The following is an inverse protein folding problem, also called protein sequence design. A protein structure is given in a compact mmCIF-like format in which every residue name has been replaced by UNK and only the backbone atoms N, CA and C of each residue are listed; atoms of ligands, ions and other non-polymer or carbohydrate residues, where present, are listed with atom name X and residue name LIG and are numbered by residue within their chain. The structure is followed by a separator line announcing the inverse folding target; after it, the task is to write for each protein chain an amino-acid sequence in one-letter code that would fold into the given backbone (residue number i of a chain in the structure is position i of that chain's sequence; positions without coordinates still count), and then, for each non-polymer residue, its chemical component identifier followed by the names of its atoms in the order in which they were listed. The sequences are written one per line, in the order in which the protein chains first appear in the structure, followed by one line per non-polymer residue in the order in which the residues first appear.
data_IF_922321732863
#
_entry.id   IF_922321732863
#
_cell.length_a   1.000
_cell.length_b   1.000
_cell.length_c   1.000
_cell.angle_alpha   90.00
_cell.angle_beta   90.00
_cell.angle_gamma   90.00
#
_symmetry.space_group_name_H-M   'P 1'
#
loop_
_entity.id
_entity.type
_entity.pdbx_description
1 polymer ?
#
# COMPACT_ATOMS: atom_id res chain seq x y z
N UNK A 1 15.44 2.64 -14.52
CA UNK A 1 14.24 3.00 -15.50
C UNK A 1 14.29 4.06 -16.30
N UNK A 2 14.47 5.28 -15.56
CA UNK A 2 14.41 6.88 -16.17
C UNK A 2 15.37 6.97 -17.49
N UNK A 3 16.43 6.69 -16.73
CA UNK A 3 17.82 6.61 -17.50
C UNK A 3 17.84 5.54 -18.68
N UNK A 4 17.04 4.82 -18.43
CA UNK A 4 16.78 3.53 -19.28
C UNK A 4 15.65 3.23 -20.45
N UNK A 5 15.24 4.60 -20.63
CA UNK A 5 13.67 4.84 -20.99
C UNK A 5 13.05 3.57 -21.09
N UNK A 6 13.01 3.03 -20.02
CA UNK A 6 11.95 1.82 -19.67
C UNK A 6 11.11 1.61 -18.71
N UNK A 7 10.46 2.66 -18.70
CA UNK A 7 8.98 3.07 -17.17
C UNK A 7 8.49 1.46 -18.12
N UNK A 8 7.62 1.10 -16.60
CA UNK A 8 6.22 0.11 -16.32
C UNK A 8 5.48 0.53 -17.09
N UNK A 9 4.63 0.03 -17.82
CA UNK A 9 3.37 0.23 -18.65
C UNK A 9 2.34 0.90 -17.23
N UNK A 10 2.65 0.13 -16.19
CA UNK A 10 1.70 0.49 -15.05
C UNK A 10 2.57 0.08 -13.79
N UNK A 11 1.94 1.16 -13.01
CA UNK A 11 2.90 1.79 -11.82
C UNK A 11 3.12 -0.07 -10.96
N UNK A 12 4.60 0.18 -10.03
CA UNK A 12 4.48 -0.77 -9.11
C UNK A 12 3.39 -0.56 -8.13
N UNK A 13 3.10 -1.65 -7.02
CA UNK A 13 2.03 -1.12 -6.30
C UNK A 13 2.60 -1.41 -4.78
N UNK A 14 3.31 -0.76 -4.00
CA UNK A 14 3.41 -0.50 -2.46
C UNK A 14 2.42 -1.60 -1.69
N UNK A 15 2.63 -2.39 -1.04
CA UNK A 15 2.41 -3.02 0.57
C UNK A 15 2.97 -1.88 1.43
N UNK A 16 2.58 -0.60 2.06
CA UNK A 16 2.79 -0.48 3.50
C UNK A 16 2.58 -0.82 4.85
N UNK A 17 3.15 -1.50 5.72
CA UNK A 17 2.50 -1.41 6.66
C UNK A 17 2.60 -0.13 7.71
N UNK A 18 1.76 -0.06 8.07
CA UNK A 18 1.84 0.92 9.02
C UNK A 18 0.95 1.14 10.55
N UNK A 19 1.78 1.62 11.61
CA UNK A 19 0.99 1.11 12.85
C UNK A 19 -0.13 1.95 13.27
N UNK A 20 -0.88 1.42 13.97
CA UNK A 20 -2.12 1.89 14.33
C UNK A 20 -2.18 2.68 15.66
N UNK A 21 -1.19 1.85 16.83
CA UNK A 21 -0.85 2.30 17.60
C UNK A 21 -1.09 3.99 18.09
N UNK A 22 -1.93 4.25 19.11
CA UNK A 22 -1.83 5.83 19.63
C UNK A 22 -1.49 6.04 20.90
N UNK A 23 -1.09 4.92 21.91
CA UNK A 23 -0.44 4.67 22.99
C UNK A 23 1.08 4.28 23.12
N UNK A 24 1.63 4.68 24.01
CA UNK A 24 3.03 3.71 24.58
C UNK A 24 3.27 2.63 24.78
N UNK A 25 2.46 1.97 24.59
CA UNK A 25 2.23 0.49 25.09
C UNK A 25 3.38 -0.55 24.02
N UNK A 26 3.68 -1.31 24.00
CA UNK A 26 4.69 -2.65 23.21
C UNK A 26 4.18 -3.53 22.77
N UNK A 27 2.99 -3.70 23.53
CA UNK A 27 2.20 -5.15 23.11
C UNK A 27 1.25 -5.04 21.96
N UNK A 28 0.79 -6.19 21.51
CA UNK A 28 -0.15 -6.80 20.59
C UNK A 28 0.20 -5.94 19.03
N UNK A 29 -0.39 -6.69 17.99
CA UNK A 29 -0.11 -6.27 16.55
C UNK A 29 -0.94 -5.42 16.03
N UNK A 30 -0.88 -3.91 16.30
CA UNK A 30 -1.78 -3.22 15.86
C UNK A 30 -1.08 -2.13 14.39
N UNK A 31 -1.44 -3.21 13.52
CA UNK A 31 -0.97 -2.93 12.09
C UNK A 31 -2.03 -2.69 10.87
N UNK A 32 -2.24 -1.66 10.01
CA UNK A 32 -2.71 -1.67 9.29
C UNK A 32 -1.88 -1.47 7.65
N UNK A 33 -2.84 -1.51 6.41
CA UNK A 33 -2.05 -1.49 5.73
C UNK A 33 -2.13 -0.24 4.45
N UNK A 34 -1.62 0.26 4.06
CA UNK A 34 -1.57 1.05 3.22
C UNK A 34 -1.08 0.54 1.48
N UNK A 35 -2.04 0.39 0.66
CA UNK A 35 -1.44 0.57 -0.88
C UNK A 35 -1.66 1.46 -1.74
N UNK A 36 0.00 1.90 -1.72
CA UNK A 36 0.34 2.93 -2.59
C UNK A 36 1.01 2.55 -4.07
N UNK A 37 0.61 3.72 -4.83
CA UNK A 37 1.17 3.17 -5.93
C UNK A 37 2.48 3.93 -6.00
N UNK A 38 3.24 3.25 -6.80
CA UNK A 38 4.58 4.25 -7.05
C UNK A 38 4.85 4.62 -8.55
N UNK A 39 3.94 5.21 -9.10
CA UNK A 39 3.80 5.67 -9.82
C UNK A 39 4.91 5.77 -10.84
N UNK A 40 5.52 4.40 -11.00
CA UNK A 40 6.81 4.13 -11.24
C UNK A 40 6.71 4.07 -13.17
N UNK A 41 5.09 4.61 -13.64
CA UNK A 41 5.04 5.02 -15.00
C UNK A 41 4.72 6.18 -15.06
N UNK A 42 5.15 7.03 -14.03
CA UNK A 42 5.24 8.93 -14.18
C UNK A 42 6.93 9.17 -14.71
N UNK A 43 7.06 9.84 -15.49
CA UNK A 43 8.61 10.34 -16.21
C UNK A 43 9.24 11.17 -15.79
N UNK A 44 8.13 12.18 -15.28
CA UNK A 44 8.71 13.46 -14.42
C UNK A 44 8.79 13.18 -12.92
N UNK A 45 10.34 13.12 -12.46
CA UNK A 45 10.75 12.57 -10.83
C UNK A 45 10.22 13.25 -9.93
N UNK A 46 9.37 14.53 -10.37
CA UNK A 46 8.91 15.46 -9.39
C UNK A 46 7.33 14.91 -9.11
N UNK A 47 6.86 15.15 -10.16
CA UNK A 47 5.48 14.65 -10.27
C UNK A 47 5.53 13.19 -9.62
N UNK A 48 6.38 12.19 -10.03
CA UNK A 48 6.04 11.30 -9.34
C UNK A 48 6.05 11.52 -7.62
N UNK A 49 7.16 11.66 -7.07
CA UNK A 49 7.11 12.27 -6.00
C UNK A 49 5.67 12.48 -5.63
N UNK A 50 5.17 13.67 -5.85
CA UNK A 50 4.10 14.05 -5.55
C UNK A 50 3.06 13.53 -5.55
N UNK A 51 2.88 13.03 -6.34
CA UNK A 51 1.60 11.96 -6.76
C UNK A 51 1.73 10.60 -5.51
N UNK A 52 3.07 9.96 -5.38
CA UNK A 52 3.05 9.14 -4.28
C UNK A 52 2.75 9.42 -3.11
N UNK A 53 3.25 10.65 -2.47
CA UNK A 53 2.99 11.46 -1.64
C UNK A 53 1.66 11.66 -1.22
N UNK A 54 0.92 12.49 -2.25
CA UNK A 54 -0.41 12.81 -2.30
C UNK A 54 -1.55 11.40 -1.81
N UNK A 55 -1.34 10.58 -2.64
CA UNK A 55 -1.76 9.73 -2.37
C UNK A 55 -1.57 8.14 -1.21
N UNK A 56 -0.64 8.41 -0.37
CA UNK A 56 -0.08 7.93 0.93
C UNK A 56 -0.88 9.35 1.95
N UNK A 57 -0.94 10.38 1.71
CA UNK A 57 -1.61 11.43 2.61
C UNK A 57 -2.89 11.05 2.77
N UNK A 58 -3.06 11.11 1.49
CA UNK A 58 -4.89 10.78 1.58
C UNK A 58 -5.25 9.26 1.91
N UNK A 59 -4.88 8.07 2.31
CA UNK A 59 -4.90 7.20 2.99
C UNK A 59 -4.69 7.05 4.33
N UNK A 60 -3.74 7.93 4.91
CA UNK A 60 -3.00 8.29 6.09
C UNK A 60 -4.35 9.25 6.50
N UNK A 61 -5.07 9.99 5.95
CA UNK A 61 -5.99 10.99 6.14
C UNK A 61 -7.64 10.23 6.95
N UNK A 62 -7.39 9.36 5.54
CA UNK A 62 -8.65 7.99 5.48
C UNK A 62 -9.00 7.25 6.97
N UNK A 63 -7.41 6.65 7.35
CA UNK A 63 -7.20 6.47 8.55
C UNK A 63 -7.38 6.99 9.99
N UNK A 64 -7.07 8.12 9.93
CA UNK A 64 -7.79 9.54 10.95
C UNK A 64 -9.03 9.28 11.46
N UNK A 65 -9.61 9.52 10.40
CA UNK A 65 -10.93 8.95 10.50
C UNK A 65 -11.42 8.13 11.48
N UNK A 66 -11.12 6.86 11.20
CA UNK A 66 -11.50 5.52 11.32
C UNK A 66 -11.11 5.48 13.20
N UNK A 67 -11.81 4.50 13.70
CA UNK A 67 -11.07 3.61 14.85
C UNK A 67 -10.06 2.63 13.98
N UNK A 68 -9.06 1.88 15.13
CA UNK A 68 -8.34 0.89 14.78
C UNK A 68 -8.78 -0.48 14.40
N UNK A 69 -10.14 -0.46 14.79
CA UNK A 69 -10.71 -2.05 14.27
C UNK A 69 -11.10 -1.47 12.71
N UNK A 70 -11.88 -0.68 12.77
CA UNK A 70 -12.43 -0.45 11.32
C UNK A 70 -11.24 -0.30 10.31
N UNK A 71 -9.82 0.46 10.47
CA UNK A 71 -8.82 -0.15 10.02
C UNK A 71 -8.45 -1.56 9.49
N UNK A 72 -8.09 -2.05 10.48
CA UNK A 72 -8.28 -3.78 10.31
C UNK A 72 -9.07 -4.15 9.97
N UNK A 73 -10.65 -4.01 9.41
CA UNK A 73 -11.58 -4.41 8.57
C UNK A 73 -11.03 -4.41 7.28
N UNK A 74 -11.15 -3.00 7.01
CA UNK A 74 -11.42 -2.32 5.77
C UNK A 74 -9.25 -2.75 4.88
N UNK A 75 -8.61 -3.39 5.89
CA UNK A 75 -7.37 -3.69 5.64
C UNK A 75 -7.67 -5.39 5.26
N UNK A 76 -8.20 -6.09 5.69
CA UNK A 76 -8.39 -7.14 5.17
C UNK A 76 -9.23 -7.18 4.43
N UNK A 77 -10.47 -6.61 3.64
CA UNK A 77 -11.00 -6.25 2.66
C UNK A 77 -10.18 -6.11 1.26
N UNK A 78 -9.39 -4.86 1.72
CA UNK A 78 -8.58 -4.82 0.86
C UNK A 78 -7.37 -5.59 0.11
N UNK A 79 -6.95 -6.11 1.40
CA UNK A 79 -5.82 -7.85 0.95
C UNK A 79 -6.83 -9.02 0.70
N UNK A 80 -7.89 -8.95 0.76
CA UNK A 80 -9.02 -10.64 0.40
C UNK A 80 -8.65 -10.88 -1.27
N UNK A 81 -8.79 -10.07 -2.49
CA UNK A 81 -8.04 -10.81 -3.54
C UNK A 81 -6.98 -11.55 -3.24
N UNK A 82 -5.70 -10.76 -2.65
CA UNK A 82 -4.36 -11.28 -2.29
C UNK A 82 -4.38 -12.69 -1.93
N UNK A 83 -5.61 -12.76 -0.60
CA UNK A 83 -5.73 -13.86 0.11
C UNK A 83 -6.32 -15.11 -1.03
N UNK A 84 -7.49 -14.50 -1.74
CA UNK A 84 -8.24 -15.69 -2.51
C UNK A 84 -7.16 -15.97 -3.56
N UNK A 85 -6.17 -15.25 -4.10
CA UNK A 85 -5.32 -16.32 -4.90
C UNK A 85 -4.95 -16.91 -4.40
N UNK A 86 -3.80 -16.08 -3.35
CA UNK A 86 -2.65 -17.45 -2.46
C UNK A 86 -3.73 -18.47 -2.23
N UNK A 87 -4.65 -18.74 -1.72
CA UNK A 87 -4.93 -19.95 -1.27
C UNK A 87 -5.63 -20.63 -2.58
N UNK A 88 -6.51 -20.16 -3.49
CA UNK A 88 -6.81 -21.53 -4.78
C UNK A 88 -5.89 -21.57 -5.95
N UNK A 89 -5.00 -20.10 -5.77
CA UNK A 89 -3.95 -20.12 -7.32
C UNK A 89 -4.86 -19.63 -8.30
N UNK A 90 -5.98 -19.29 -8.10
CA UNK A 90 -6.99 -19.07 -9.33
C UNK A 90 -6.63 -17.19 -9.39
N UNK A 91 -6.70 -17.11 -10.83
CA UNK A 91 -6.06 -15.84 -11.77
C UNK A 91 -4.88 -15.37 -11.42
N UNK A 92 -4.04 -15.87 -11.46
CA UNK A 92 -2.84 -15.61 -11.56
C UNK A 92 -2.05 -14.40 -12.09
N UNK A 93 -2.36 -13.75 -12.65
CA UNK A 93 -2.06 -12.42 -13.33
C UNK A 93 -3.22 -11.28 -12.25
N UNK A 94 -3.64 -11.41 -11.68
CA UNK A 94 -4.14 -10.27 -10.33
C UNK A 94 -3.48 -10.52 -9.29
N UNK A 95 -2.32 -9.50 -8.98
CA UNK A 95 -1.14 -8.96 -8.21
C UNK A 95 -2.00 -7.68 -7.43
N UNK A 96 -2.70 -7.65 -6.31
CA UNK A 96 -2.88 -6.32 -5.10
C UNK A 96 -2.08 -5.60 -5.00
N UNK A 97 -0.38 -6.50 -5.26
CA UNK A 97 0.86 -5.48 -4.79
C UNK A 97 2.09 -6.20 -5.30
N UNK A 98 2.57 -5.92 -5.56
CA UNK A 98 4.50 -6.37 -6.18
C UNK A 98 5.74 -5.66 -5.75
N UNK A 99 5.33 -5.13 -4.57
CA UNK A 99 6.35 -5.24 -3.79
C UNK A 99 5.79 -4.54 -1.99
N UNK A 100 6.84 -4.85 -1.05
CA UNK A 100 6.25 -4.59 0.22
C UNK A 100 7.77 -3.32 0.74
N UNK A 101 6.97 -2.46 1.33
CA UNK A 101 7.82 -1.20 1.52
C UNK A 101 7.98 -1.10 3.04
N UNK A 102 8.41 -1.72 4.20
CA UNK A 102 8.69 -0.99 5.72
C UNK A 102 9.61 -0.61 5.67
N UNK A 103 9.08 0.94 6.97
CA UNK A 103 10.54 1.38 7.76
C UNK A 103 10.54 0.67 9.19
N UNK A 104 11.56 0.04 9.39
CA UNK A 104 11.85 -0.26 10.94
C UNK A 104 12.31 0.30 11.59
#
# INVERSE_FOLDING_TARGET
LMNQDALPAKPLIAMVPVSLRRDDSAEGNQVGIILASLHTDEHEPVDRLMKIHSGVQEAKQRYAAMSPEEIVNYTALTLAPAAFHLLTGLAPKWQTFNVVISNV
#
